data_IF_807368392175
#
_entry.id   IF_807368392175
#
_cell.length_a   1.000
_cell.length_b   1.000
_cell.length_c   1.000
_cell.angle_alpha   90.00
_cell.angle_beta   90.00
_cell.angle_gamma   90.00
#
_symmetry.space_group_name_H-M   'P 1'
#
loop_
_entity.id
_entity.type
_entity.pdbx_description
1 polymer ?
#
# COMPACT_ATOMS: atom_id res chain seq x y z
N UNK A 1 -19.22 67.64 17.78
CA UNK A 1 -17.75 66.79 17.52
C UNK A 1 -17.07 66.10 18.82
N UNK A 2 -16.68 65.41 19.25
CA UNK A 2 -16.31 64.81 19.97
C UNK A 2 -14.64 63.92 19.66
N UNK A 3 -13.40 64.42 19.70
CA UNK A 3 -12.18 63.84 20.01
C UNK A 3 -11.64 62.83 20.71
N UNK A 4 -11.84 61.57 19.87
CA UNK A 4 -11.00 60.69 20.55
C UNK A 4 -9.91 60.97 20.68
N UNK A 5 -8.99 60.96 21.20
CA UNK A 5 -7.66 60.87 21.25
C UNK A 5 -6.51 59.62 21.68
N UNK A 6 -6.54 59.04 20.80
CA UNK A 6 -5.83 57.78 21.40
C UNK A 6 -3.85 58.38 21.05
N UNK A 7 -3.41 57.93 22.14
CA UNK A 7 -2.24 58.28 22.50
C UNK A 7 -1.24 56.96 22.32
N UNK A 8 -0.97 56.55 21.27
CA UNK A 8 -0.20 55.29 20.44
C UNK A 8 0.93 56.09 19.61
N UNK A 9 2.24 56.03 20.72
CA UNK A 9 3.37 56.70 19.50
C UNK A 9 3.59 55.97 18.08
N UNK A 10 3.02 56.48 17.15
CA UNK A 10 2.87 56.04 15.44
C UNK A 10 2.17 55.46 14.69
N UNK A 11 0.71 55.31 14.97
CA UNK A 11 -0.33 55.15 13.94
C UNK A 11 -1.34 56.58 13.49
N UNK A 12 -1.31 57.27 12.75
CA UNK A 12 -2.36 57.84 12.10
C UNK A 12 -3.38 57.06 11.25
N UNK A 13 -4.77 56.78 11.25
CA UNK A 13 -5.27 56.87 10.43
C UNK A 13 -7.06 56.87 10.48
N UNK A 14 -7.78 57.20 9.58
CA UNK A 14 -9.05 57.79 9.77
C UNK A 14 -9.89 56.43 9.82
N UNK A 15 -10.13 56.00 10.48
CA UNK A 15 -10.85 55.06 10.45
C UNK A 15 -12.86 55.13 10.47
N UNK A 16 -13.30 55.15 9.21
CA UNK A 16 -14.45 55.40 8.86
C UNK A 16 -14.76 53.88 8.86
N UNK A 17 -15.22 53.68 9.79
CA UNK A 17 -16.55 52.46 10.03
C UNK A 17 -16.85 52.27 11.66
N UNK A 18 -17.95 51.36 11.74
CA UNK A 18 -18.18 50.88 12.96
C UNK A 18 -17.47 49.84 14.03
N UNK A 19 -17.05 49.94 14.75
CA UNK A 19 -16.85 49.37 15.91
C UNK A 19 -17.24 48.21 16.19
N UNK A 20 -16.75 46.83 15.59
CA UNK A 20 -16.64 45.70 15.36
C UNK A 20 -16.94 44.71 16.63
N UNK A 21 -18.12 45.02 17.50
CA UNK A 21 -17.62 44.24 18.89
C UNK A 21 -16.92 42.92 18.22
N UNK A 22 -16.81 41.87 17.67
CA UNK A 22 -16.92 40.48 17.36
C UNK A 22 -14.83 40.51 17.22
N UNK A 23 -14.31 41.73 17.45
CA UNK A 23 -12.84 41.60 17.26
C UNK A 23 -11.92 41.17 18.52
N UNK A 24 -11.04 40.21 18.06
CA UNK A 24 -10.09 39.47 18.95
C UNK A 24 -8.69 40.00 19.60
N UNK A 25 -8.44 41.33 18.81
CA UNK A 25 -7.35 42.12 19.28
C UNK A 25 -7.46 43.80 19.94
N UNK A 26 -8.80 43.83 19.97
CA UNK A 26 -8.68 45.40 21.30
C UNK A 26 -8.99 44.80 23.06
N UNK A 27 -7.47 45.46 23.25
CA UNK A 27 -6.94 45.29 24.93
C UNK A 27 -7.20 46.39 24.73
N UNK A 28 -8.35 46.48 25.99
CA UNK A 28 -8.52 47.70 26.57
C UNK A 28 -7.88 47.52 28.25
N UNK A 29 -6.62 48.68 28.25
CA UNK A 29 -5.81 49.06 29.40
C UNK A 29 -6.36 49.35 30.72
N UNK A 30 -7.69 50.26 30.48
CA UNK A 30 -8.74 50.77 31.50
C UNK A 30 -8.94 49.66 32.48
N UNK A 31 -8.64 48.18 32.56
CA UNK A 31 -9.42 47.02 33.44
C UNK A 31 -11.21 47.58 33.42
N UNK A 32 -12.02 47.96 32.72
CA UNK A 32 -13.02 48.12 32.47
C UNK A 32 -13.84 48.57 30.83
N UNK A 33 -14.94 47.67 30.18
CA UNK A 33 -14.77 47.86 29.40
C UNK A 33 -15.48 49.01 28.73
N UNK A 34 -15.05 49.98 27.55
CA UNK A 34 -15.48 51.07 27.57
C UNK A 34 -16.69 50.47 26.25
N UNK A 35 -17.63 51.20 25.81
CA UNK A 35 -18.93 51.29 24.75
C UNK A 35 -19.48 52.37 24.73
N UNK A 36 -19.22 53.29 23.56
CA UNK A 36 -20.65 54.66 23.02
C UNK A 36 -21.26 54.01 22.36
N UNK A 37 -22.47 53.84 23.05
CA UNK A 37 -24.15 53.91 22.11
C UNK A 37 -24.96 54.63 21.51
N UNK A 38 -24.27 56.31 21.82
CA UNK A 38 -24.75 57.35 20.92
C UNK A 38 -24.00 58.43 20.66
N UNK A 39 -24.34 59.29 20.14
CA UNK A 39 -23.73 60.92 19.72
C UNK A 39 -23.62 62.02 20.72
N UNK A 40 -23.67 61.05 21.73
CA UNK A 40 -24.31 62.25 23.24
C UNK A 40 -23.44 61.99 24.90
N UNK A 41 -22.94 60.44 24.87
CA UNK A 41 -22.32 60.01 26.09
C UNK A 41 -21.89 58.47 26.11
N UNK A 42 -20.65 58.49 26.82
CA UNK A 42 -19.89 56.87 27.05
C UNK A 42 -20.53 56.75 27.91
N UNK A 43 -21.45 55.30 28.56
CA UNK A 43 -21.97 54.86 29.94
C UNK A 43 -21.11 53.60 30.00
N UNK A 44 -21.17 53.24 31.49
CA UNK A 44 -20.15 52.06 31.89
C UNK A 44 -21.99 51.26 32.47
N UNK A 45 -21.97 50.18 31.65
CA UNK A 45 -22.96 49.27 31.61
C UNK A 45 -22.51 47.88 32.75
N UNK A 46 -23.16 47.72 33.60
CA UNK A 46 -22.91 46.14 34.29
C UNK A 46 -23.39 45.16 33.55
N UNK A 47 -22.28 44.14 33.54
CA UNK A 47 -21.99 42.87 32.66
C UNK A 47 -23.51 42.74 31.69
N UNK A 48 -23.22 42.81 30.44
CA UNK A 48 -23.95 42.13 29.49
C UNK A 48 -23.17 41.06 29.24
N UNK A 49 -23.16 39.81 29.17
CA UNK A 49 -22.91 38.76 28.52
C UNK A 49 -22.43 39.07 26.82
N UNK A 50 -21.37 38.95 26.45
CA UNK A 50 -20.89 39.08 25.20
C UNK A 50 -21.94 38.48 24.21
N UNK A 51 -22.87 38.79 23.61
CA UNK A 51 -23.41 38.78 22.84
C UNK A 51 -22.76 37.58 21.66
N UNK A 52 -23.12 36.29 21.00
CA UNK A 52 -22.38 35.52 20.14
C UNK A 52 -22.12 35.93 18.72
N UNK A 53 -20.65 35.99 18.58
CA UNK A 53 -20.45 36.60 17.05
C UNK A 53 -22.03 36.16 15.91
N UNK A 54 -22.11 37.43 15.70
CA UNK A 54 -23.57 37.52 14.41
C UNK A 54 -22.49 36.22 13.24
N UNK A 55 -21.06 36.41 12.76
CA UNK A 55 -20.35 35.51 11.35
C UNK A 55 -20.25 34.11 12.30
N UNK A 56 -20.70 33.39 11.77
CA UNK A 56 -20.63 31.70 12.36
C UNK A 56 -18.85 31.71 11.77
N UNK A 57 -17.98 31.34 12.27
CA UNK A 57 -16.38 30.71 12.06
C UNK A 57 -16.26 29.12 12.59
N UNK A 58 -15.26 28.87 12.09
CA UNK A 58 -14.45 27.68 12.51
C UNK A 58 -13.52 28.02 14.04
N UNK A 59 -13.51 26.96 14.64
CA UNK A 59 -12.61 27.40 15.75
C UNK A 59 -11.53 26.12 15.60
N UNK A 60 -11.85 25.12 15.19
CA UNK A 60 -11.09 23.93 15.36
C UNK A 60 -11.42 22.60 14.47
N UNK A 61 -10.61 22.20 13.83
CA UNK A 61 -10.47 20.84 13.12
C UNK A 61 -10.14 19.73 13.43
N UNK A 62 -10.54 19.11 13.79
CA UNK A 62 -10.15 17.69 14.49
C UNK A 62 -10.28 16.29 13.32
N UNK A 63 -9.64 15.39 13.48
CA UNK A 63 -9.53 14.43 12.64
C UNK A 63 -7.94 13.98 12.27
N UNK A 64 -7.83 13.00 11.26
CA UNK A 64 -9.07 12.12 11.08
C UNK A 64 -9.58 11.14 12.01
N UNK A 65 -10.78 10.69 11.96
CA UNK A 65 -11.49 9.65 12.74
C UNK A 65 -11.54 8.55 12.01
N UNK A 66 -11.68 7.49 12.33
CA UNK A 66 -12.12 6.12 11.79
C UNK A 66 -13.67 5.76 12.17
N UNK A 67 -14.32 4.94 11.36
CA UNK A 67 -15.46 4.42 11.33
C UNK A 67 -15.94 4.14 12.73
N UNK A 68 -14.97 3.95 14.28
CA UNK A 68 -15.63 3.68 15.42
C UNK A 68 -15.30 4.91 16.26
N UNK A 69 -15.06 6.09 15.95
CA UNK A 69 -15.20 7.18 16.21
C UNK A 69 -13.48 7.67 16.81
N UNK A 70 -12.35 6.95 16.84
CA UNK A 70 -11.35 7.07 17.41
C UNK A 70 -10.26 7.60 16.57
N UNK A 71 -9.71 8.63 17.09
CA UNK A 71 -8.54 9.18 16.25
C UNK A 71 -7.56 8.51 15.52
N UNK A 72 -7.61 8.57 14.71
CA UNK A 72 -6.36 7.52 14.06
C UNK A 72 -4.85 8.71 13.53
N UNK A 73 -3.57 8.36 13.98
CA UNK A 73 -2.45 8.65 13.27
C UNK A 73 -2.23 9.06 11.86
N UNK A 74 -2.46 8.05 10.97
CA UNK A 74 -2.48 7.78 10.21
C UNK A 74 -3.48 7.02 8.92
N UNK A 75 -3.78 7.87 7.76
CA UNK A 75 -4.55 7.42 7.09
C UNK A 75 -3.98 6.46 5.62
N UNK A 76 -5.02 5.54 5.40
CA UNK A 76 -4.84 4.58 3.81
C UNK A 76 -5.36 5.11 3.11
N UNK A 77 -5.09 5.39 1.75
CA UNK A 77 -5.66 6.21 0.79
C UNK A 77 -7.04 4.77 0.43
N UNK A 78 -7.80 5.89 0.02
CA UNK A 78 -9.07 5.41 -0.80
C UNK A 78 -10.00 4.92 0.61
N UNK A 79 -9.22 4.93 1.79
CA UNK A 79 -10.19 4.69 3.46
C UNK A 79 -10.98 5.97 3.73
N UNK A 80 -12.26 6.17 4.02
CA UNK A 80 -13.48 7.03 4.36
C UNK A 80 -12.79 7.84 5.97
N UNK A 81 -12.85 8.59 6.22
CA UNK A 81 -12.21 9.12 7.69
C UNK A 81 -12.79 10.60 8.06
N UNK A 82 -13.63 10.63 9.26
CA UNK A 82 -14.18 11.35 9.28
C UNK A 82 -13.41 12.82 10.01
N UNK A 83 -14.08 13.82 10.06
CA UNK A 83 -13.28 15.01 10.17
C UNK A 83 -14.77 16.00 11.06
N UNK A 84 -14.56 16.95 11.97
CA UNK A 84 -15.20 17.38 12.78
C UNK A 84 -14.65 18.69 12.91
N UNK A 85 -15.32 19.87 12.54
CA UNK A 85 -15.20 21.36 12.67
C UNK A 85 -15.82 21.84 13.57
N UNK A 86 -15.55 22.57 14.38
CA UNK A 86 -15.81 23.07 15.84
C UNK A 86 -16.26 24.94 15.71
N UNK A 87 -17.65 25.27 15.21
CA UNK A 87 -17.98 26.23 15.05
C UNK A 87 -18.24 27.41 16.44
N UNK A 88 -18.13 28.73 16.05
CA UNK A 88 -17.94 29.74 16.74
C UNK A 88 -19.70 29.14 18.18
N UNK A 89 -20.42 28.78 17.31
CA UNK A 89 -21.80 28.52 17.69
C UNK A 89 -22.86 27.86 17.06
N UNK A 90 -23.62 27.64 17.42
CA UNK A 90 -24.62 26.65 16.71
C UNK A 90 -25.27 26.89 15.32
N UNK A 91 -24.52 26.10 14.37
CA UNK A 91 -24.81 27.15 12.97
C UNK A 91 -26.75 26.25 12.94
N UNK A 92 -27.29 27.48 11.90
CA UNK A 92 -28.22 26.95 11.85
C UNK A 92 -28.70 26.23 10.73
N UNK A 93 -29.82 25.41 10.00
CA UNK A 93 -29.84 24.27 9.24
C UNK A 93 -29.65 24.61 8.15
N UNK A 94 -29.69 25.74 7.46
CA UNK A 94 -28.78 26.42 6.15
C UNK A 94 -27.55 26.69 6.09
N UNK A 95 -26.95 27.03 7.49
CA UNK A 95 -25.36 27.06 7.53
C UNK A 95 -24.45 26.02 7.71
N UNK A 96 -25.23 24.79 7.86
CA UNK A 96 -24.69 23.37 7.93
C UNK A 96 -23.98 23.52 6.53
N UNK A 97 -24.93 23.08 5.34
CA UNK A 97 -24.41 22.44 4.25
C UNK A 97 -23.58 23.80 3.30
N UNK A 98 -23.40 25.21 3.72
CA UNK A 98 -22.65 26.15 3.60
C UNK A 98 -21.36 26.29 3.86
N UNK A 99 -20.50 25.07 5.03
CA UNK A 99 -19.10 24.85 5.12
C UNK A 99 -18.59 24.52 4.09
N UNK A 100 -17.66 24.64 3.48
CA UNK A 100 -16.37 24.12 2.92
C UNK A 100 -15.36 23.75 3.60
N UNK A 101 -14.81 22.16 2.94
CA UNK A 101 -13.31 21.81 3.32
C UNK A 101 -12.49 21.73 2.01
N UNK A 102 -11.37 22.35 2.32
CA UNK A 102 -10.85 22.21 1.56
C UNK A 102 -9.34 20.89 1.84
N UNK A 103 -8.62 20.85 0.56
CA UNK A 103 -6.98 19.77 1.06
C UNK A 103 -5.85 20.74 1.09
N UNK A 104 -4.77 21.02 1.24
CA UNK A 104 -3.55 20.92 0.40
C UNK A 104 -2.71 19.98 0.77
N UNK A 105 -2.22 19.55 -0.48
CA UNK A 105 -1.03 18.45 -0.63
C UNK A 105 0.05 19.50 -1.12
N UNK A 106 1.02 18.40 -0.30
CA UNK A 106 3.07 19.42 0.33
C UNK A 106 2.66 20.18 0.13
N UNK A 107 3.34 21.05 -0.81
CA UNK A 107 3.80 22.64 -0.99
C UNK A 107 2.56 23.45 -2.07
N UNK A 108 1.78 22.43 -2.00
CA UNK A 108 0.38 22.68 -3.53
C UNK A 108 -0.15 24.08 -2.79
N UNK A 109 -1.10 24.05 -3.61
CA UNK A 109 -2.27 25.55 -3.20
C UNK A 109 -3.17 24.78 -2.82
N UNK A 110 -4.04 25.73 -1.83
CA UNK A 110 -5.29 25.00 -0.87
C UNK A 110 -6.28 25.05 -2.12
N UNK A 111 -6.67 23.37 -2.00
CA UNK A 111 -7.93 23.17 -2.99
C UNK A 111 -9.00 22.63 -2.10
N UNK A 112 -10.31 23.30 -2.82
CA UNK A 112 -11.48 23.29 -2.21
C UNK A 112 -12.53 22.02 -2.66
N UNK A 113 -12.48 20.75 -1.30
CA UNK A 113 -13.29 19.48 -1.98
C UNK A 113 -14.38 19.96 -2.42
N UNK A 114 -14.91 19.57 -4.17
CA UNK A 114 -15.87 20.20 -4.50
C UNK A 114 -16.63 18.81 -4.45
N UNK A 115 -18.61 19.63 -4.11
CA UNK A 115 -19.13 18.29 -4.01
C UNK A 115 -19.69 17.88 -2.65
N UNK A 116 -18.76 18.15 -1.66
CA UNK A 116 -19.11 17.43 -0.07
C UNK A 116 -19.64 18.20 0.99
N UNK A 117 -19.90 19.48 0.22
CA UNK A 117 -20.37 20.42 1.80
C UNK A 117 -21.86 19.64 1.89
N UNK A 118 -22.66 18.99 0.66
CA UNK A 118 -23.78 19.02 1.20
C UNK A 118 -23.94 18.01 1.97
N UNK A 119 -23.36 17.12 2.19
CA UNK A 119 -22.66 16.06 3.20
C UNK A 119 -22.85 16.50 4.72
N UNK A 120 -22.09 17.76 4.58
CA UNK A 120 -22.14 18.03 6.65
C UNK A 120 -23.51 17.83 7.27
N UNK A 121 -23.28 17.23 8.38
CA UNK A 121 -23.79 16.72 9.09
C UNK A 121 -23.47 17.59 10.49
N UNK A 122 -24.80 17.74 11.29
CA UNK A 122 -24.26 18.48 12.84
C UNK A 122 -24.80 17.37 13.99
N UNK A 123 -23.57 17.16 14.70
CA UNK A 123 -23.31 16.06 15.54
C UNK A 123 -22.67 16.66 16.61
N UNK A 124 -23.20 16.20 17.85
CA UNK A 124 -22.72 17.40 19.21
C UNK A 124 -22.17 18.15 19.46
N UNK A 125 -23.13 19.59 18.51
CA UNK A 125 -22.30 20.50 18.32
C UNK A 125 -21.11 21.24 17.40
N UNK A 126 -21.08 20.01 16.55
CA UNK A 126 -20.15 19.96 15.94
C UNK A 126 -20.24 19.36 14.33
N UNK A 127 -19.64 20.11 13.42
CA UNK A 127 -19.88 19.84 11.71
C UNK A 127 -18.89 18.69 11.57
N UNK A 128 -20.03 17.53 11.33
CA UNK A 128 -19.10 16.46 10.58
C UNK A 128 -19.07 16.43 9.51
N UNK A 129 -18.07 15.72 8.63
CA UNK A 129 -17.98 15.02 8.04
C UNK A 129 -17.11 14.10 7.31
N UNK A 130 -17.05 12.98 5.82
CA UNK A 130 -16.69 11.89 5.98
C UNK A 130 -16.09 12.04 4.38
N UNK A 131 -14.14 12.21 4.79
CA UNK A 131 -13.62 12.18 3.44
C UNK A 131 -12.68 11.35 2.91
N UNK A 132 -13.25 10.93 1.84
CA UNK A 132 -11.84 9.84 1.45
C UNK A 132 -11.03 10.35 -0.11
N UNK A 133 -9.75 10.33 0.90
CA UNK A 133 -8.80 10.86 0.33
C UNK A 133 -7.94 9.55 -1.41
N UNK A 134 -7.58 9.80 -1.97
CA UNK A 134 -7.37 9.33 -3.13
C UNK A 134 -5.94 9.37 -4.03
N UNK A 135 -5.54 10.76 -3.16
CA UNK A 135 -4.02 10.55 -4.39
C UNK A 135 -2.95 10.41 -2.78
N UNK A 136 -1.31 10.63 -3.38
CA UNK A 136 -0.41 10.03 -2.56
C UNK A 136 0.00 11.24 -1.93
N UNK A 137 1.06 11.48 -0.93
CA UNK A 137 1.18 13.49 -0.81
C UNK A 137 2.42 12.86 0.71
N UNK A 138 3.38 13.49 0.50
CA UNK A 138 4.23 13.77 1.44
C UNK A 138 3.61 14.23 2.65
N UNK A 139 3.04 15.32 2.63
CA UNK A 139 2.44 16.06 3.96
C UNK A 139 1.17 16.72 3.19
N UNK A 140 -0.07 16.74 4.08
CA UNK A 140 -1.42 16.74 3.56
C UNK A 140 -1.78 17.15 5.45
N UNK A 141 -2.99 18.46 4.88
CA UNK A 141 -3.91 19.19 5.64
C UNK A 141 -5.17 19.48 4.72
N UNK A 142 -6.17 19.30 6.45
CA UNK A 142 -7.66 19.68 6.50
C UNK A 142 -7.73 20.83 6.72
N UNK A 143 -8.84 21.45 6.09
CA UNK A 143 -9.45 23.06 6.23
C UNK A 143 -10.87 22.75 6.71
N UNK A 144 -11.48 23.59 7.19
CA UNK A 144 -12.73 23.65 7.05
C UNK A 144 -12.96 25.41 7.44
N UNK A 145 -13.95 25.74 6.11
CA UNK A 145 -14.03 27.45 6.53
C UNK A 145 -15.58 27.59 5.89
N UNK A 146 -16.12 28.66 6.19
CA UNK A 146 -17.29 29.27 5.27
C UNK A 146 -16.95 30.46 4.43
N UNK A 147 -15.60 31.39 4.72
CA UNK A 147 -15.22 32.47 3.88
C UNK A 147 -13.33 31.83 3.00
N UNK A 148 -12.73 31.52 3.87
CA UNK A 148 -11.52 31.54 3.68
C UNK A 148 -10.66 30.45 4.29
N UNK A 149 -9.53 29.30 4.09
CA UNK A 149 -9.60 28.62 5.10
C UNK A 149 -8.32 29.09 5.49
N UNK A 150 -7.58 28.67 7.32
CA UNK A 150 -6.94 29.49 7.80
C UNK A 150 -6.04 28.37 8.30
N UNK A 151 -4.54 28.07 8.33
CA UNK A 151 -3.45 27.39 8.82
C UNK A 151 -3.62 27.02 10.21
N UNK A 152 -4.24 28.04 11.10
CA UNK A 152 -4.77 27.48 12.63
C UNK A 152 -5.84 26.38 12.73
N UNK A 153 -6.43 26.87 11.43
CA UNK A 153 -8.46 25.75 11.66
C UNK A 153 -7.89 25.37 10.76
N UNK A 154 -6.94 23.53 10.96
CA UNK A 154 -6.89 22.50 10.20
C UNK A 154 -6.45 22.03 10.81
N UNK A 155 -6.01 20.73 10.29
CA UNK A 155 -5.89 19.12 10.76
C UNK A 155 -4.38 18.46 9.78
N UNK A 156 -3.59 17.95 10.14
CA UNK A 156 -2.55 17.92 9.43
C UNK A 156 -2.64 15.92 9.28
N UNK A 157 -2.03 15.49 8.04
CA UNK A 157 -2.63 14.05 8.08
C UNK A 157 -1.05 13.37 7.80
N UNK A 158 -0.57 11.91 7.75
CA UNK A 158 -0.16 11.44 7.60
C UNK A 158 -0.01 10.22 7.11
N UNK A 159 0.49 9.71 5.96
CA UNK A 159 0.03 9.00 5.50
C UNK A 159 0.23 7.54 5.71
N UNK A 160 -0.01 6.49 5.76
CA UNK A 160 -0.04 5.02 6.30
C UNK A 160 1.44 4.78 5.02
N UNK A 161 2.23 4.37 5.55
CA UNK A 161 3.51 3.90 4.77
C UNK A 161 3.35 2.03 3.90
N UNK A 162 3.81 2.02 2.85
CA UNK A 162 3.40 1.10 2.14
C UNK A 162 4.52 0.13 1.82
N UNK A 163 4.49 -0.91 2.08
CA UNK A 163 5.41 -2.02 2.01
C UNK A 163 4.92 -2.60 0.41
N UNK A 164 6.32 -2.87 0.02
CA UNK A 164 6.28 -3.99 -1.46
C UNK A 164 7.11 -4.69 -0.64
N UNK A 165 6.39 -6.41 -0.86
CA UNK A 165 7.28 -7.98 -0.48
C UNK A 165 7.31 -8.41 -1.87
N UNK A 166 8.09 -8.90 -2.55
CA UNK A 166 8.56 -9.59 -3.12
C UNK A 166 9.14 -10.85 -2.39
N UNK A 167 8.41 -12.21 -2.70
CA UNK A 167 8.99 -13.42 -2.13
C UNK A 167 9.62 -14.32 -3.12
N UNK A 168 10.68 -14.96 -2.82
CA UNK A 168 11.41 -15.99 -3.87
C UNK A 168 11.43 -16.98 -3.05
N UNK A 169 11.37 -17.92 -3.49
CA UNK A 169 11.67 -19.62 -3.69
C UNK A 169 12.76 -19.98 -4.08
N UNK A 170 13.06 -21.18 -3.95
CA UNK A 170 14.44 -22.01 -4.31
C UNK A 170 13.95 -22.84 -5.10
N UNK A 171 14.61 -23.15 -6.14
CA UNK A 171 14.33 -24.32 -7.32
C UNK A 171 15.45 -25.32 -7.19
N UNK A 172 14.92 -26.68 -6.33
CA UNK A 172 15.38 -27.74 -5.48
C UNK A 172 15.04 -28.91 -6.39
N UNK A 173 13.86 -29.26 -7.28
CA UNK A 173 13.42 -30.11 -8.11
C UNK A 173 14.37 -30.61 -9.33
N UNK A 174 14.81 -29.37 -9.85
CA UNK A 174 14.92 -29.62 -11.36
C UNK A 174 16.12 -28.65 -11.28
N UNK A 175 17.16 -28.62 -10.48
CA UNK A 175 18.53 -28.06 -10.56
C UNK A 175 19.19 -27.59 -12.36
N UNK A 176 18.91 -26.80 -12.52
CA UNK A 176 19.64 -26.40 -13.79
C UNK A 176 20.27 -25.18 -13.86
N UNK A 177 21.54 -24.80 -14.49
CA UNK A 177 22.14 -23.40 -14.84
C UNK A 177 21.20 -22.41 -14.66
N UNK A 178 20.22 -22.56 -15.80
CA UNK A 178 19.52 -21.47 -15.63
C UNK A 178 18.18 -21.03 -15.09
N UNK A 179 17.98 -22.35 -14.19
CA UNK A 179 16.28 -22.81 -13.38
C UNK A 179 16.79 -22.06 -11.82
N UNK A 180 18.30 -22.45 -11.38
CA UNK A 180 18.19 -22.47 -9.72
C UNK A 180 17.92 -21.17 -9.82
N UNK A 181 18.34 -20.02 -9.59
CA UNK A 181 17.88 -18.59 -9.82
C UNK A 181 17.21 -18.16 -10.44
N UNK A 182 16.04 -18.38 -11.08
CA UNK A 182 15.13 -17.98 -11.85
C UNK A 182 14.23 -16.84 -10.87
N UNK A 183 13.52 -17.89 -9.94
CA UNK A 183 13.29 -17.02 -8.59
C UNK A 183 13.21 -15.69 -8.24
N UNK A 184 14.35 -15.30 -7.55
CA UNK A 184 15.27 -14.17 -6.93
C UNK A 184 15.61 -13.62 -8.51
N UNK A 185 15.73 -13.89 -9.61
CA UNK A 185 16.17 -13.26 -10.70
C UNK A 185 14.57 -12.15 -11.02
N UNK A 186 13.65 -12.89 -11.01
CA UNK A 186 12.20 -11.76 -11.14
C UNK A 186 11.84 -11.12 -10.30
N UNK A 187 12.57 -11.35 -8.68
CA UNK A 187 12.52 -10.48 -7.65
C UNK A 187 13.45 -9.14 -7.80
N UNK A 188 14.64 -9.72 -8.07
CA UNK A 188 16.10 -8.26 -8.80
C UNK A 188 15.27 -7.53 -10.18
N UNK A 189 14.48 -8.13 -10.93
CA UNK A 189 13.82 -7.37 -12.19
C UNK A 189 12.50 -6.84 -11.70
N UNK A 190 11.72 -6.80 -11.16
CA UNK A 190 10.75 -6.36 -10.35
C UNK A 190 11.38 -4.92 -9.84
N UNK A 191 12.56 -5.00 -8.84
CA UNK A 191 12.99 -3.79 -8.34
C UNK A 191 13.43 -3.10 -9.05
N UNK A 192 14.27 -3.39 -10.28
CA UNK A 192 15.28 -2.64 -11.44
C UNK A 192 13.69 -1.97 -12.40
N UNK A 193 12.64 -2.54 -12.56
CA UNK A 193 11.69 -1.84 -13.15
C UNK A 193 10.70 -1.31 -12.95
N UNK A 194 10.14 -1.78 -11.67
CA UNK A 194 8.75 -1.25 -10.62
C UNK A 194 9.08 -0.47 -9.41
N UNK A 195 10.16 -1.05 -9.11
CA UNK A 195 10.43 -0.34 -6.98
C UNK A 195 12.13 0.02 -6.90
N UNK A 196 12.54 0.83 -8.20
CA UNK A 196 14.00 1.58 -8.39
C UNK A 196 14.27 2.43 -6.95
N UNK A 197 13.30 3.15 -6.72
CA UNK A 197 13.59 4.35 -5.72
C UNK A 197 12.38 4.22 -4.80
N UNK A 198 11.96 3.11 -4.56
CA UNK A 198 10.80 2.86 -3.56
C UNK A 198 11.21 2.47 -1.97
N UNK A 199 11.00 3.25 -1.39
CA UNK A 199 11.70 3.30 0.73
C UNK A 199 10.99 2.04 0.47
N UNK A 200 10.27 1.46 0.90
CA UNK A 200 9.88 0.50 1.47
C UNK A 200 9.53 -0.76 0.54
N UNK A 201 10.90 -1.27 0.12
CA UNK A 201 10.44 -2.54 -0.76
C UNK A 201 11.63 -3.59 -0.38
N UNK A 202 10.94 -5.09 -0.35
CA UNK A 202 11.45 -6.06 0.46
C UNK A 202 11.65 -6.98 0.00
N UNK A 203 12.65 -7.92 -0.70
CA UNK A 203 12.79 -8.96 -1.18
C UNK A 203 13.13 -10.02 0.06
N UNK A 204 11.86 -11.05 0.36
CA UNK A 204 12.18 -12.01 1.02
C UNK A 204 12.46 -13.35 0.49
N UNK A 205 13.94 -14.14 0.59
CA UNK A 205 14.50 -15.19 -0.14
C UNK A 205 14.07 -16.40 0.97
N UNK A 206 13.42 -17.44 0.26
CA UNK A 206 13.82 -18.83 1.18
C UNK A 206 15.20 -19.20 0.56
N UNK A 207 16.71 -19.49 1.96
CA UNK A 207 17.97 -19.23 1.64
C UNK A 207 18.18 -20.89 1.43
N UNK A 208 17.57 -21.89 1.54
CA UNK A 208 17.59 -23.47 1.19
C UNK A 208 18.21 -23.77 -0.25
N UNK A 209 19.28 -24.37 -0.26
CA UNK A 209 19.95 -25.03 -1.65
C UNK A 209 19.99 -23.63 -1.84
N UNK A 210 20.42 -22.53 -1.85
CA UNK A 210 21.30 -21.39 -2.39
C UNK A 210 22.82 -21.08 -1.78
N UNK A 211 23.87 -21.27 -2.36
CA UNK A 211 25.16 -20.61 -1.61
C UNK A 211 24.94 -19.48 -0.56
N UNK A 212 26.03 -19.04 -0.05
CA UNK A 212 26.21 -17.67 0.49
C UNK A 212 26.67 -16.86 -0.77
N UNK A 213 27.40 -17.33 -1.53
CA UNK A 213 27.39 -16.42 -2.80
C UNK A 213 26.46 -15.83 -3.29
N UNK A 214 25.51 -16.49 -3.55
CA UNK A 214 24.56 -16.60 -4.57
C UNK A 214 23.43 -15.45 -3.60
N UNK A 215 22.96 -16.02 -2.61
CA UNK A 215 22.37 -15.07 -1.94
C UNK A 215 23.30 -13.43 -1.68
N UNK A 216 24.68 -13.31 -1.39
CA UNK A 216 25.26 -12.51 -1.52
C UNK A 216 25.03 -11.30 -2.69
N UNK A 217 24.90 -12.39 -4.14
CA UNK A 217 25.11 -11.41 -5.61
C UNK A 217 23.41 -11.07 -5.53
N UNK A 218 22.80 -11.56 -5.11
CA UNK A 218 21.09 -11.62 -5.69
C UNK A 218 21.21 -10.44 -4.37
N UNK A 219 21.79 -10.44 -3.46
CA UNK A 219 21.15 -9.01 -2.32
C UNK A 219 21.78 -7.69 -2.66
N UNK A 220 23.12 -8.24 -3.56
CA UNK A 220 24.47 -6.87 -4.04
C UNK A 220 23.24 -5.76 -5.24
N UNK A 221 22.80 -6.81 -6.40
CA UNK A 221 22.44 -6.57 -7.68
C UNK A 221 20.79 -5.88 -7.19
N UNK A 222 20.03 -7.01 -6.41
CA UNK A 222 18.97 -5.39 -5.91
C UNK A 222 19.17 -4.12 -5.26
N UNK A 223 20.31 -4.21 -4.71
CA UNK A 223 20.95 -2.89 -4.00
C UNK A 223 21.07 -1.75 -4.97
N UNK A 224 22.09 -2.41 -6.07
CA UNK A 224 22.21 -1.27 -7.39
C UNK A 224 21.17 -0.83 -7.54
N UNK A 225 19.86 -1.23 -7.68
CA UNK A 225 18.76 -0.66 -8.53
C UNK A 225 17.91 0.34 -7.35
N UNK A 226 17.80 -0.47 -5.86
CA UNK A 226 17.34 0.01 -4.78
C UNK A 226 18.27 0.23 -3.61
N UNK A 227 18.75 1.21 -3.33
CA UNK A 227 19.73 1.32 -2.18
C UNK A 227 19.26 1.79 -0.66
N UNK A 228 18.00 1.19 -0.42
CA UNK A 228 16.83 1.43 0.67
C UNK A 228 16.00 -0.10 0.85
N UNK A 229 16.76 -0.62 -0.32
CA UNK A 229 16.32 -2.59 -0.45
C UNK A 229 16.31 -3.30 0.76
N UNK A 230 15.12 -4.00 1.65
CA UNK A 230 15.55 -4.81 3.05
C UNK A 230 15.48 -5.87 2.14
N UNK A 231 16.84 -6.73 2.55
CA UNK A 231 16.85 -8.68 2.10
C UNK A 231 16.82 -9.05 3.12
N UNK A 232 15.74 -9.84 2.91
CA UNK A 232 15.56 -10.70 4.48
C UNK A 232 15.67 -12.41 4.26
N UNK A 233 16.57 -13.22 4.33
CA UNK A 233 16.84 -14.83 4.05
C UNK A 233 15.78 -15.00 5.56
N UNK A 234 15.10 -16.10 4.65
CA UNK A 234 13.76 -17.00 5.84
C UNK A 234 14.37 -18.69 5.26
N UNK A 235 13.54 -19.78 6.48
CA UNK A 235 13.70 -20.92 6.05
C UNK A 235 12.49 -21.60 5.88
N UNK A 236 11.57 -20.76 6.56
CA UNK A 236 10.22 -21.46 6.73
C UNK A 236 8.70 -20.57 6.68
N UNK A 237 7.49 -20.98 6.35
CA UNK A 237 6.66 -20.21 6.25
C UNK A 237 6.09 -19.82 7.55
N UNK A 238 6.71 -20.38 9.05
CA UNK A 238 6.50 -19.59 10.08
C UNK A 238 6.90 -18.39 10.19
N UNK A 239 8.50 -18.52 9.56
CA UNK A 239 9.35 -17.35 9.70
C UNK A 239 8.56 -15.66 8.90
N UNK A 240 8.34 -16.57 7.59
CA UNK A 240 7.45 -15.34 6.51
C UNK A 240 6.62 -15.08 6.86
N UNK A 241 5.51 -15.54 7.71
CA UNK A 241 3.81 -15.60 8.48
C UNK A 241 4.50 -14.43 9.81
N UNK A 242 5.51 -14.75 10.49
CA UNK A 242 5.61 -13.76 11.18
C UNK A 242 6.37 -12.54 10.82
N UNK A 243 6.90 -12.49 9.72
CA UNK A 243 7.32 -11.40 9.25
C UNK A 243 6.37 -10.07 8.54
N UNK A 244 5.35 -11.02 7.54
CA UNK A 244 4.31 -10.89 7.31
C UNK A 244 3.39 -9.92 8.32
N UNK A 245 3.01 -10.62 9.84
CA UNK A 245 2.25 -9.75 10.73
C UNK A 245 2.87 -9.12 11.49
N UNK A 246 3.79 -9.48 12.07
CA UNK A 246 4.86 -8.17 13.08
C UNK A 246 5.73 -7.25 12.44
N UNK A 247 6.07 -8.23 11.34
CA UNK A 247 7.65 -7.14 10.67
C UNK A 247 8.91 -7.74 11.62
N UNK A 248 9.39 -6.89 11.62
CA UNK A 248 11.03 -6.89 12.32
C UNK A 248 11.49 -5.78 12.68
N UNK A 249 12.61 -5.90 13.18
CA UNK A 249 13.94 -3.95 13.87
C UNK A 249 13.79 -3.30 12.86
N UNK A 250 13.71 -4.18 11.25
CA UNK A 250 13.81 -3.09 10.16
C UNK A 250 12.89 -2.49 9.70
N UNK A 251 11.09 -3.16 9.62
CA UNK A 251 9.81 -2.70 9.38
C UNK A 251 9.05 -3.08 10.64
N UNK A 252 8.46 -2.15 11.03
CA UNK A 252 7.48 -1.62 12.16
C UNK A 252 6.30 -2.27 11.21
N UNK A 253 5.32 -3.36 11.49
CA UNK A 253 3.94 -3.46 10.82
C UNK A 253 2.96 -2.31 11.07
N UNK A 254 3.05 -1.90 12.21
CA UNK A 254 1.99 -0.48 12.83
C UNK A 254 2.45 0.33 11.69
N UNK A 255 2.96 0.52 11.58
CA UNK A 255 4.01 2.16 10.79
C UNK A 255 4.03 1.77 9.24
N UNK A 256 4.40 0.21 9.03
CA UNK A 256 4.13 0.06 7.30
C UNK A 256 3.20 -0.96 7.10
N UNK A 257 2.61 -0.91 6.44
CA UNK A 257 1.46 -1.99 5.89
C UNK A 257 1.63 -2.64 4.25
N UNK A 258 1.13 -3.51 4.18
CA UNK A 258 1.72 -4.51 3.22
C UNK A 258 0.23 -4.01 2.28
N UNK A 259 0.90 -3.16 1.01
CA UNK A 259 0.11 -2.53 0.00
C UNK A 259 -0.04 -3.96 -1.09
N UNK A 260 1.65 -4.36 -1.73
CA UNK A 260 1.47 -5.64 -2.79
C UNK A 260 2.56 -6.51 -2.30
N UNK A 261 2.23 -7.91 -2.71
CA UNK A 261 2.60 -8.67 -2.49
C UNK A 261 3.16 -9.20 -3.77
N UNK A 262 4.53 -10.10 -4.51
CA UNK A 262 4.61 -10.49 -5.71
C UNK A 262 5.40 -11.80 -5.00
N UNK A 263 5.15 -13.07 -5.45
CA UNK A 263 5.41 -14.39 -5.10
C UNK A 263 5.81 -15.46 -5.86
N UNK A 264 7.26 -15.37 -6.58
CA UNK A 264 7.71 -16.09 -7.62
C UNK A 264 8.17 -17.18 -7.04
N UNK A 265 7.57 -18.72 -6.91
CA UNK A 265 8.06 -19.87 -6.46
C UNK A 265 7.45 -20.98 -7.24
N UNK A 266 7.63 -22.66 -6.88
CA UNK A 266 7.23 -23.56 -7.16
C UNK A 266 5.61 -23.25 -6.63
N UNK A 267 4.43 -23.96 -7.29
CA UNK A 267 3.23 -24.59 -6.72
C UNK A 267 2.88 -25.75 -7.32
N UNK A 268 1.68 -26.20 -6.47
CA UNK A 268 0.91 -27.31 -6.16
C UNK A 268 -0.84 -26.79 -6.73
N UNK A 269 -1.60 -27.12 -6.93
CA UNK A 269 -2.91 -26.90 -6.78
C UNK A 269 -3.37 -26.51 -5.34
N UNK A 270 -3.64 -25.69 -5.17
CA UNK A 270 -3.48 -24.51 -3.82
C UNK A 270 -2.82 -24.40 -3.04
N UNK A 271 -0.94 -24.94 -3.37
CA UNK A 271 -0.14 -24.47 -2.36
C UNK A 271 1.06 -23.71 -3.22
N UNK A 272 1.75 -22.96 -2.64
CA UNK A 272 2.62 -22.12 -3.13
C UNK A 272 4.11 -23.34 -2.09
N UNK A 273 5.01 -23.42 -3.00
CA UNK A 273 5.99 -24.19 -2.25
C UNK A 273 7.26 -23.40 -2.68
N UNK A 274 7.73 -23.28 -1.65
CA UNK A 274 9.01 -22.26 -1.71
C UNK A 274 10.33 -23.43 -1.87
N UNK A 275 10.06 -24.39 -1.34
CA UNK A 275 10.98 -25.31 -1.54
C UNK A 275 10.86 -26.61 -2.26
N UNK A 276 10.17 -26.63 -3.05
CA UNK A 276 9.94 -28.25 -3.40
C UNK A 276 11.01 -29.20 -3.34
N UNK A 277 10.55 -30.58 -3.17
CA UNK A 277 11.72 -31.88 -3.34
C UNK A 277 12.87 -30.93 -2.18
N UNK A 278 13.31 -30.40 -1.72
CA UNK A 278 14.08 -29.60 -0.91
C UNK A 278 14.12 -30.31 0.23
N UNK A 279 15.21 -30.62 0.94
CA UNK A 279 15.42 -31.39 2.30
C UNK A 279 14.27 -30.45 3.38
N UNK A 280 14.11 -29.28 3.24
CA UNK A 280 13.15 -28.71 4.30
C UNK A 280 11.62 -27.88 3.49
N UNK A 281 11.27 -28.87 2.62
CA UNK A 281 9.75 -28.10 1.75
C UNK A 281 8.70 -28.73 2.58
N UNK A 282 8.51 -29.33 3.47
CA UNK A 282 7.21 -29.74 4.17
C UNK A 282 7.00 -28.42 5.18
N UNK A 283 8.06 -27.42 5.37
CA UNK A 283 7.88 -26.24 6.31
C UNK A 283 7.96 -25.17 5.44
N UNK A 284 8.14 -25.32 4.21
CA UNK A 284 8.30 -24.26 3.25
C UNK A 284 6.80 -24.38 2.00
N UNK A 285 5.56 -24.97 2.56
CA UNK A 285 4.89 -24.89 1.95
C UNK A 285 3.35 -23.90 2.40
N UNK A 286 3.43 -23.39 1.47
CA UNK A 286 2.02 -22.49 2.25
C UNK A 286 0.99 -22.56 1.58
N UNK A 287 -0.45 -23.40 2.48
CA UNK A 287 -1.53 -23.57 1.90
C UNK A 287 -2.54 -22.96 2.29
N UNK A 288 -4.20 -23.80 2.24
CA UNK A 288 -5.23 -22.98 2.15
C UNK A 288 -5.13 -22.49 3.80
N UNK A 289 -5.04 -24.11 4.88
CA UNK A 289 -4.66 -24.03 6.28
C UNK A 289 -3.83 -22.50 6.61
N UNK A 290 -2.89 -22.20 5.82
CA UNK A 290 -2.11 -20.91 6.40
C UNK A 290 -2.32 -19.53 6.75
N UNK A 291 -3.37 -19.61 5.53
CA UNK A 291 -4.26 -18.04 5.29
C UNK A 291 -4.75 -17.67 6.14
N UNK A 292 -5.47 -18.17 7.35
CA UNK A 292 -6.27 -17.70 8.30
C UNK A 292 -4.98 -17.23 9.50
N UNK A 293 -3.96 -17.81 9.50
CA UNK A 293 -2.22 -17.07 10.13
C UNK A 293 -2.46 -16.01 9.78
N UNK A 294 -2.84 -15.04 8.77
CA UNK A 294 -2.16 -14.08 7.74
C UNK A 294 -3.06 -13.07 9.03
N UNK A 295 -2.57 -11.68 9.02
CA UNK A 295 -3.22 -10.76 10.13
C UNK A 295 -3.74 -9.55 8.94
N UNK A 296 -4.93 -9.47 8.82
CA UNK A 296 -5.46 -8.51 7.89
C UNK A 296 -5.08 -7.34 8.06
N UNK A 297 -4.99 -6.67 9.80
CA UNK A 297 -4.85 -5.30 9.56
C UNK A 297 -2.89 -5.04 9.32
N UNK A 298 -2.25 -6.39 8.91
CA UNK A 298 -0.90 -6.12 8.54
C UNK A 298 -0.73 -5.83 6.89
N UNK A 299 -2.03 -5.70 6.40
CA UNK A 299 -1.96 -4.90 4.93
C UNK A 299 -3.02 -4.12 4.94
N UNK A 300 -3.02 -3.13 4.09
CA UNK A 300 -3.56 -1.85 3.47
C UNK A 300 -4.67 -2.95 2.74
N UNK A 301 -5.83 -1.34 3.16
CA UNK A 301 -7.09 -1.92 2.34
C UNK A 301 -7.02 -2.00 0.88
N UNK A 302 -7.81 -3.35 0.36
CA UNK A 302 -7.52 -4.05 -1.01
C UNK A 302 -5.76 -4.17 -1.45
N UNK A 303 -5.34 -5.12 -0.55
CA UNK A 303 -3.66 -4.88 -1.19
C UNK A 303 -3.80 -6.29 -2.46
N UNK A 304 -2.78 -5.98 -2.97
CA UNK A 304 -2.42 -6.80 -4.34
C UNK A 304 -1.52 -7.95 -3.99
N UNK A 305 -2.24 -9.06 -4.66
CA UNK A 305 -1.16 -9.87 -4.42
C UNK A 305 -0.88 -10.59 -5.55
N UNK A 306 0.54 -11.06 -6.63
CA UNK A 306 0.58 -11.30 -8.12
C UNK A 306 1.39 -13.21 -7.06
N UNK A 307 0.50 -13.86 -7.63
CA UNK A 307 1.19 -15.50 -7.34
C UNK A 307 1.60 -16.09 -9.08
N UNK A 308 3.10 -15.76 -9.14
CA UNK A 308 3.63 -16.53 -9.96
C UNK A 308 3.87 -17.86 -9.98
N UNK A 309 3.61 -18.79 -9.42
CA UNK A 309 3.53 -20.11 -8.43
C UNK A 309 2.88 -20.73 -9.58
N UNK A 310 2.94 -21.78 -9.97
CA UNK A 310 1.82 -22.78 -10.75
C UNK A 310 0.48 -23.37 -9.66
N UNK A 311 -0.40 -23.18 -10.82
CA UNK A 311 -1.80 -23.40 -10.20
C UNK A 311 -2.19 -23.16 -8.97
N UNK A 312 -2.12 -21.56 -8.81
CA UNK A 312 -2.75 -21.32 -6.83
C UNK A 312 -4.00 -21.16 -7.20
N UNK A 313 -4.36 -20.40 -8.13
CA UNK A 313 -6.07 -20.46 -8.75
C UNK A 313 -6.60 -21.90 -9.24
N UNK A 314 -6.18 -22.98 -8.76
CA UNK A 314 -6.65 -24.34 -9.03
C UNK A 314 -6.90 -25.48 -7.91
N UNK A 315 -7.66 -26.05 -7.41
CA UNK A 315 -7.78 -26.40 -6.35
C UNK A 315 -8.14 -27.99 -6.70
N UNK A 316 -7.83 -28.56 -8.06
CA UNK A 316 -8.03 -29.82 -8.44
C UNK A 316 -6.43 -30.58 -7.89
N UNK A 317 -6.68 -31.35 -6.75
CA UNK A 317 -5.34 -32.09 -6.06
C UNK A 317 -4.85 -33.21 -6.70
N UNK A 318 -5.40 -33.78 -7.95
CA UNK A 318 -5.43 -34.94 -8.31
C UNK A 318 -4.37 -34.69 -9.84
N UNK A 319 -4.44 -33.73 -10.27
CA UNK A 319 -3.29 -33.01 -10.51
C UNK A 319 -1.95 -32.88 -10.56
N UNK A 320 -1.61 -33.46 -9.38
CA UNK A 320 -0.72 -33.33 -8.65
C UNK A 320 0.18 -34.57 -9.44
N UNK A 321 -0.31 -35.74 -9.14
CA UNK A 321 0.03 -37.04 -9.83
C UNK A 321 -0.02 -37.40 -11.04
N UNK A 322 -1.02 -36.46 -11.77
CA UNK A 322 -0.98 -36.73 -13.06
C UNK A 322 0.09 -36.42 -14.04
N UNK A 323 -0.02 -36.95 -15.64
CA UNK A 323 1.13 -36.41 -16.37
C UNK A 323 0.80 -35.19 -17.00
N UNK A 324 2.37 -34.75 -17.39
CA UNK A 324 2.30 -33.74 -17.20
C UNK A 324 1.87 -32.73 -18.37
N UNK A 325 1.19 -34.21 -19.63
CA UNK A 325 0.80 -33.72 -21.06
C UNK A 325 -1.33 -33.87 -21.00
N UNK A 326 -1.60 -33.98 -19.27
CA UNK A 326 -2.64 -34.14 -19.02
C UNK A 326 -3.73 -32.61 -19.26
N UNK A 327 -4.96 -33.13 -19.89
CA UNK A 327 -6.27 -32.17 -20.80
C UNK A 327 -7.49 -32.01 -20.02
N UNK A 328 -7.73 -30.93 -19.52
CA UNK A 328 -8.95 -31.06 -19.25
C UNK A 328 -10.28 -31.44 -20.24
N UNK A 329 -10.77 -32.02 -20.21
CA UNK A 329 -12.59 -32.13 -21.06
C UNK A 329 -13.23 -31.57 -20.12
N UNK A 330 -14.49 -31.72 -20.81
CA UNK A 330 -15.67 -31.13 -20.50
C UNK A 330 -16.61 -31.03 -18.83
N UNK A 331 -15.91 -32.62 -18.70
CA UNK A 331 -16.56 -32.75 -17.05
C UNK A 331 -15.23 -32.21 -16.18
N UNK A 332 -14.45 -33.16 -16.16
CA UNK A 332 -12.69 -32.71 -15.56
C UNK A 332 -12.65 -31.60 -15.13
N UNK A 333 -13.05 -30.21 -16.19
CA UNK A 333 -12.57 -28.99 -15.90
C UNK A 333 -13.70 -28.45 -15.01
N UNK A 334 -14.49 -29.04 -14.49
CA UNK A 334 -15.53 -28.80 -13.22
C UNK A 334 -15.10 -29.10 -11.70
N UNK A 335 -13.46 -29.62 -11.91
CA UNK A 335 -13.17 -30.13 -10.72
C UNK A 335 -11.84 -28.95 -10.62
N UNK A 336 -11.70 -28.14 -11.32
CA UNK A 336 -10.67 -26.78 -11.47
C UNK A 336 -11.09 -26.52 -9.76
N UNK A 337 -11.99 -26.14 -9.79
CA UNK A 337 -12.86 -24.96 -8.94
C UNK A 337 -12.37 -24.02 -8.21
N UNK A 338 -11.89 -22.78 -9.14
CA UNK A 338 -11.07 -21.81 -8.84
C UNK A 338 -12.05 -20.75 -7.54
N UNK A 339 -12.94 -21.11 -7.13
CA UNK A 339 -13.58 -20.36 -6.03
C UNK A 339 -13.04 -21.25 -4.93
N UNK A 340 -12.49 -22.25 -4.91
CA UNK A 340 -12.22 -23.50 -3.75
C UNK A 340 -10.67 -23.07 -3.85
N UNK A 341 -9.73 -22.61 -4.13
CA UNK A 341 -8.44 -22.27 -4.26
C UNK A 341 -8.16 -21.44 -3.73
N UNK A 342 -6.79 -21.51 -3.65
CA UNK A 342 -5.48 -20.67 -2.59
C UNK A 342 -5.77 -19.02 -2.86
N UNK A 343 -6.21 -18.97 -4.01
CA UNK A 343 -6.02 -17.41 -4.78
C UNK A 343 -7.30 -16.79 -3.95
N UNK A 344 -8.44 -17.59 -4.25
CA UNK A 344 -9.86 -17.02 -3.69
C UNK A 344 -9.83 -16.81 -2.43
N UNK A 345 -8.88 -17.94 -1.17
CA UNK A 345 -8.97 -17.99 -0.10
C UNK A 345 -8.06 -16.67 0.29
N UNK A 346 -7.40 -16.22 0.20
CA UNK A 346 -6.49 -15.42 0.20
C UNK A 346 -7.39 -14.04 -0.16
N UNK A 347 -7.71 -13.87 -1.26
CA UNK A 347 -8.64 -12.94 -1.76
C UNK A 347 -9.38 -12.64 -0.58
N UNK A 348 -10.73 -13.54 -0.32
CA UNK A 348 -11.62 -13.44 0.83
C UNK A 348 -11.61 -13.07 1.93
N UNK A 349 -10.00 -13.65 2.89
CA UNK A 349 -9.55 -12.92 3.87
C UNK A 349 -9.24 -12.18 4.22
N UNK A 350 -7.87 -11.32 3.28
CA UNK A 350 -7.38 -10.12 3.09
C UNK A 350 -8.19 -9.12 2.35
N UNK A 351 -9.44 -9.43 1.86
CA UNK A 351 -10.21 -8.47 0.97
C UNK A 351 -8.80 -8.31 -0.23
N UNK A 352 -7.87 -9.22 -0.72
CA UNK A 352 -7.41 -8.12 -1.75
C UNK A 352 -7.77 -8.75 -3.25
N UNK A 353 -6.83 -7.99 -4.10
CA UNK A 353 -7.04 -8.68 -5.18
C UNK A 353 -5.77 -9.66 -5.67
N UNK A 354 -6.33 -10.84 -5.89
CA UNK A 354 -4.94 -11.80 -6.01
C UNK A 354 -5.14 -11.78 -7.86
N UNK A 355 -3.81 -12.00 -8.47
CA UNK A 355 -3.73 -12.47 -9.53
C UNK A 355 -2.85 -14.06 -9.37
N UNK A 356 -3.13 -14.73 -10.10
CA UNK A 356 -2.84 -16.73 -10.01
C UNK A 356 -3.57 -17.12 -11.56
N UNK A 357 -2.28 -18.15 -11.81
CA UNK A 357 -2.41 -19.16 -12.77
C UNK A 357 -3.55 -20.51 -12.17
N UNK A 358 -4.48 -20.86 -12.94
CA UNK A 358 -5.32 -21.99 -13.27
C UNK A 358 -4.46 -22.98 -13.46
N UNK A 359 -3.57 -22.26 -14.59
CA UNK A 359 -2.36 -23.55 -15.39
C UNK A 359 -1.09 -23.46 -14.63
N UNK A 360 0.21 -24.37 -14.83
CA UNK A 360 1.47 -24.18 -14.50
C UNK A 360 2.34 -22.92 -14.78
N UNK A 361 2.85 -22.38 -14.18
CA UNK A 361 3.72 -21.27 -14.53
C UNK A 361 4.82 -21.76 -15.47
N UNK A 362 5.13 -20.79 -16.34
CA UNK A 362 6.33 -20.98 -17.09
C UNK A 362 7.37 -20.17 -17.05
N UNK A 363 8.53 -20.57 -16.58
CA UNK A 363 9.77 -19.39 -15.93
C UNK A 363 10.74 -19.53 -17.25
N UNK A 364 10.72 -20.93 -18.39
CA UNK A 364 10.95 -20.56 -19.22
C UNK A 364 11.59 -19.32 -19.93
N UNK A 365 10.96 -18.63 -20.00
CA UNK A 365 11.32 -16.88 -20.74
C UNK A 365 12.12 -16.34 -20.20
N UNK A 366 12.39 -16.72 -18.53
CA UNK A 366 12.76 -15.68 -17.42
C UNK A 366 14.09 -15.06 -18.24
N UNK A 367 15.15 -15.76 -19.08
CA UNK A 367 15.94 -15.18 -19.52
C UNK A 367 16.54 -15.19 -20.97
N UNK A 368 15.17 -15.39 -21.69
CA UNK A 368 15.02 -14.61 -23.31
C UNK A 368 15.38 -13.24 -23.58
N UNK A 369 16.82 -12.85 -23.65
CA UNK A 369 17.10 -11.60 -23.76
C UNK A 369 16.80 -11.14 -25.50
N UNK A 370 15.98 -11.85 -26.03
CA UNK A 370 15.23 -11.87 -27.84
C UNK A 370 16.90 -11.11 -28.65
N UNK A 371 18.32 -11.35 -28.01
CA UNK A 371 19.15 -10.56 -28.52
C UNK A 371 20.20 -9.17 -27.97
N UNK A 372 19.61 -8.89 -26.87
CA UNK A 372 19.59 -7.79 -26.04
C UNK A 372 21.16 -8.16 -25.74
N UNK A 373 22.37 -7.58 -26.73
CA UNK A 373 23.74 -7.50 -26.53
C UNK A 373 24.22 -6.65 -24.96
N UNK A 374 23.50 -5.34 -24.29
CA UNK A 374 23.78 -4.96 -23.24
C UNK A 374 23.36 -5.85 -22.14
N UNK A 375 22.33 -6.69 -22.18
CA UNK A 375 21.49 -7.78 -21.19
C UNK A 375 22.86 -8.90 -21.18
N UNK A 376 23.16 -9.11 -22.52
CA UNK A 376 23.60 -10.41 -22.72
C UNK A 376 25.06 -10.39 -21.99
N UNK A 377 25.70 -8.73 -22.09
CA UNK A 377 27.27 -8.62 -21.71
C UNK A 377 27.17 -8.87 -20.29
N UNK A 378 26.27 -9.09 -19.47
CA UNK A 378 26.15 -9.14 -17.85
C UNK A 378 25.77 -10.50 -17.23
N UNK A 379 25.66 -11.13 -18.18
CA UNK A 379 25.27 -12.43 -17.80
C UNK A 379 26.69 -13.25 -17.21
N UNK A 380 26.65 -13.74 -15.82
CA UNK A 380 27.81 -14.35 -14.65
C UNK A 380 27.45 -15.43 -14.75
N UNK A 381 28.20 -16.46 -14.47
CA UNK A 381 28.00 -17.62 -13.66
C UNK A 381 28.48 -17.23 -12.14
N UNK A 382 27.89 -18.59 -11.44
CA UNK A 382 28.22 -18.63 -10.12
C UNK A 382 28.74 -19.87 -9.97
N UNK A 383 29.87 -20.16 -9.29
CA UNK A 383 29.89 -21.78 -8.75
C UNK A 383 28.96 -22.26 -7.81
N UNK A 384 28.39 -23.35 -8.31
CA UNK A 384 27.83 -24.01 -7.26
C UNK A 384 27.87 -25.67 -7.55
N UNK A 385 28.97 -26.48 -6.45
CA UNK A 385 28.67 -27.79 -7.02
C UNK A 385 27.27 -29.07 -6.54
N UNK A 386 25.96 -28.44 -6.46
CA UNK A 386 24.93 -29.31 -6.30
C UNK A 386 24.10 -29.23 -7.66
N UNK A 387 24.11 -28.52 -8.40
CA UNK A 387 23.93 -27.96 -9.95
C UNK A 387 24.70 -28.97 -10.93
N UNK A 388 23.52 -29.89 -10.65
CA UNK A 388 24.10 -31.38 -11.91
C UNK A 388 22.77 -31.83 -12.69
N UNK A 389 23.27 -31.53 -13.82
CA UNK A 389 21.51 -32.31 -14.62
C UNK A 389 22.55 -33.17 -15.77
N UNK A 390 22.70 -34.37 -15.79
CA UNK A 390 23.20 -35.29 -16.64
C UNK A 390 22.84 -35.61 -17.98
N UNK A 391 21.07 -34.76 -18.42
CA UNK A 391 20.11 -35.36 -18.94
C UNK A 391 19.78 -34.03 -19.73
N UNK A 392 20.54 -33.15 -19.54
CA UNK A 392 19.93 -32.25 -20.63
C UNK A 392 20.92 -31.21 -20.47
N UNK A 393 22.21 -30.98 -20.86
CA UNK A 393 23.08 -29.54 -20.37
C UNK A 393 22.86 -29.11 -21.56
N UNK A 394 21.74 -28.06 -21.79
CA UNK A 394 22.02 -26.70 -22.38
C UNK A 394 23.26 -26.01 -22.22
N UNK A 395 24.42 -26.54 -22.09
CA UNK A 395 26.03 -25.88 -22.42
C UNK A 395 25.71 -24.63 -22.95
N UNK A 396 26.37 -23.84 -22.27
CA UNK A 396 26.67 -22.10 -22.93
C UNK A 396 28.47 -22.17 -22.62
N UNK A 397 28.94 -23.18 -22.79
CA UNK A 397 30.50 -23.37 -22.46
C UNK A 397 31.00 -24.08 -21.34
N UNK A 398 31.22 -25.21 -20.90
CA UNK A 398 32.19 -26.25 -21.05
C UNK A 398 31.80 -27.17 -19.78
N UNK A 399 32.94 -28.42 -20.33
CA UNK A 399 32.80 -29.74 -19.38
C UNK A 399 34.04 -29.01 -17.65
N UNK A 400 33.69 -29.28 -16.61
CA UNK A 400 34.78 -29.41 -15.85
C UNK A 400 34.12 -27.83 -14.25
N UNK A 401 33.36 -28.80 -13.64
CA UNK A 401 32.63 -27.91 -12.64
C UNK A 401 31.28 -27.31 -13.07
N UNK A 402 30.17 -27.65 -12.10
CA UNK A 402 28.93 -27.33 -12.56
C UNK A 402 28.44 -25.82 -12.02
N UNK A 403 27.68 -24.89 -12.73
CA UNK A 403 27.86 -23.38 -12.28
C UNK A 403 26.33 -23.68 -12.45
N UNK A 404 25.99 -21.89 -11.94
CA UNK A 404 24.56 -21.30 -11.95
C UNK A 404 24.71 -20.18 -12.56
N UNK A 405 23.72 -19.40 -13.04
CA UNK A 405 23.31 -18.21 -14.39
C UNK A 405 22.62 -17.43 -13.66
N UNK A 406 23.36 -16.17 -13.61
CA UNK A 406 22.96 -14.99 -13.26
C UNK A 406 22.89 -14.05 -14.31
N UNK A 407 22.10 -13.04 -13.93
CA UNK A 407 22.36 -11.66 -15.04
C UNK A 407 21.92 -10.07 -13.45
N UNK A 408 23.30 -9.59 -13.46
CA UNK A 408 22.70 -8.09 -12.41
C UNK A 408 21.80 -7.68 -12.92
N UNK A 409 20.64 -7.49 -13.60
CA UNK A 409 19.78 -6.85 -13.65
C UNK A 409 18.56 -7.50 -13.69
N UNK A 410 18.42 -8.73 -12.90
CA UNK A 410 17.45 -9.56 -12.45
C UNK A 410 17.10 -10.14 -14.01
N UNK A 411 15.99 -10.99 -13.73
CA UNK A 411 15.22 -11.84 -14.93
C UNK A 411 14.72 -10.37 -15.81
N UNK A 412 14.91 -11.31 -17.57
CA UNK A 412 14.34 -10.43 -18.32
C UNK A 412 13.06 -9.56 -18.48
N UNK A 413 11.86 -11.30 -18.73
CA UNK A 413 10.55 -11.53 -19.22
C UNK A 413 10.06 -11.49 -17.82
N UNK A 414 8.77 -11.27 -18.00
CA UNK A 414 7.92 -12.21 -16.19
C UNK A 414 7.87 -13.74 -16.81
N UNK A 415 7.31 -14.60 -15.77
CA UNK A 415 7.06 -15.49 -15.95
C UNK A 415 5.49 -15.40 -16.81
N UNK A 416 4.84 -16.61 -17.59
CA UNK A 416 3.59 -16.60 -17.90
C UNK A 416 3.22 -17.90 -17.75
N UNK A 417 1.86 -17.63 -18.03
CA UNK A 417 0.97 -19.03 -18.21
C UNK A 417 1.74 -20.08 -19.17
N UNK A 418 2.02 -21.45 -18.76
CA UNK A 418 1.75 -22.78 -19.47
C UNK A 418 0.91 -23.34 -19.88
N UNK A 419 0.96 -23.87 -21.09
CA UNK A 419 0.04 -25.09 -21.85
C UNK A 419 -0.27 -26.34 -20.63
N UNK A 420 -0.07 -26.42 -19.52
CA UNK A 420 -0.26 -27.67 -18.63
C UNK A 420 -0.89 -27.14 -17.48
N UNK A 421 -1.56 -27.62 -16.87
CA UNK A 421 -2.80 -28.57 -17.75
C UNK A 421 -3.18 -28.18 -18.91
N UNK A 422 -3.67 -28.66 -19.99
CA UNK A 422 -3.73 -28.44 -21.37
C UNK A 422 -5.58 -28.77 -21.47
N UNK A 423 -5.89 -28.43 -22.38
CA UNK A 423 -7.51 -28.84 -23.10
C UNK A 423 -8.47 -27.62 -22.57
N UNK A 424 -9.81 -27.70 -22.23
CA UNK A 424 -10.32 -26.35 -22.11
C UNK A 424 -10.04 -25.73 -20.55
N UNK A 425 -9.19 -26.26 -20.11
CA UNK A 425 -8.88 -24.86 -18.59
C UNK A 425 -7.90 -23.99 -19.53
N UNK A 426 -8.50 -22.43 -19.17
CA UNK A 426 -7.85 -21.49 -19.95
C UNK A 426 -6.80 -21.12 -19.80
N UNK A 427 -5.82 -20.50 -20.67
CA UNK A 427 -4.61 -20.13 -19.98
C UNK A 427 -4.61 -18.25 -19.67
N UNK A 428 -3.40 -18.10 -19.03
CA UNK A 428 -3.44 -16.63 -18.48
C UNK A 428 -3.26 -16.51 -17.19
N UNK A 429 -3.47 -15.25 -16.57
CA UNK A 429 -3.50 -14.94 -15.61
C UNK A 429 -4.80 -14.81 -14.91
N UNK A 430 -4.95 -15.19 -13.73
CA UNK A 430 -6.95 -14.74 -13.56
C UNK A 430 -6.89 -13.68 -12.31
N UNK A 431 -7.74 -12.70 -12.21
CA UNK A 431 -7.78 -12.08 -11.31
C UNK A 431 -9.10 -12.81 -10.03
N UNK A 432 -8.66 -13.36 -9.13
CA UNK A 432 -9.74 -13.34 -8.18
C UNK A 432 -9.88 -12.18 -7.37
N UNK A 433 -10.94 -11.66 -6.93
CA UNK A 433 -11.79 -10.81 -5.83
C UNK A 433 -12.55 -11.06 -4.78
N UNK A 434 -13.15 -10.66 -3.67
CA UNK A 434 -13.90 -11.17 -2.89
C UNK A 434 -15.48 -10.95 -3.33
N UNK A 435 -16.42 -11.99 -3.09
CA UNK A 435 -17.57 -12.07 -4.02
C UNK A 435 -17.65 -11.83 -5.18
N UNK A 436 -16.76 -11.93 -5.69
CA UNK A 436 -16.66 -12.19 -7.81
C UNK A 436 -16.49 -13.13 -8.12
N UNK A 437 -16.84 -13.80 -9.76
CA UNK A 437 -16.13 -15.19 -10.04
C UNK A 437 -15.13 -14.60 -10.55
N UNK A 438 -14.13 -15.49 -10.83
CA UNK A 438 -12.77 -15.18 -11.07
C UNK A 438 -12.66 -15.05 -12.63
N UNK A 439 -11.95 -13.58 -13.06
CA UNK A 439 -11.99 -13.82 -14.40
C UNK A 439 -10.36 -13.26 -14.80
N UNK A 440 -10.28 -13.78 -15.95
CA UNK A 440 -9.10 -13.44 -17.08
C UNK A 440 -8.67 -12.26 -17.18
N UNK A 441 -7.57 -11.80 -17.03
CA UNK A 441 -7.25 -11.07 -17.37
C UNK A 441 -5.96 -10.62 -18.80
#
# INVERSE_FOLDING_TARGET
MGNITIIAKNICENASGSIRNDASQIINQSGRKIIQNSNTGINYLNHQDRQPPTDIRITKVEGPFDASDNLVDKIELGKSYTFKATPTRKPTITEIPLLKWAIKLDDSKKEIIAGVASFNKLENKKIIIALKINHDFEKARIYAFYQKPDDIVSTDLNLQQIEIILVAGTEQHSQTYGNKLMFPAQAVREIRQNYAHYKHATIIVFKDGFTEMELSIIKRDARNWNKTLYFKKINSIKELLDYINKGDATVKRSDVKIGVMKIFSHGLPSILDFGLDGKNSSTQQFGIDNVTSLVKDSFTLNPIIYSYACRTGNSDNRIVTLNPSYKYDAEEIKLVKPKESLAQKLSDHLDASVYAYLRRSNYNPTWLDGGDLEYKKKYITIEDEEVSNPLNPKDWFRKGWDEALWNSNGAFTLPRSGDSPGGLLQSGIFLFEKDKEPSKQ
#
